data_IF_537637672020
#
_entry.id   IF_537637672020
#
_cell.length_a   1.000
_cell.length_b   1.000
_cell.length_c   1.000
_cell.angle_alpha   90.00
_cell.angle_beta   90.00
_cell.angle_gamma   90.00
#
_symmetry.space_group_name_H-M   'P 1'
#
loop_
_entity.id
_entity.type
_entity.pdbx_description
1 polymer ?
#
# COMPACT_ATOMS: atom_id res chain seq x y z
N UNK A 1 41.95 -3.25 12.71
CA UNK A 1 42.11 -2.99 11.62
C UNK A 1 40.69 -2.72 10.68
N UNK A 2 40.66 -1.83 10.45
CA UNK A 2 38.80 -1.25 10.35
C UNK A 2 38.62 -1.10 8.99
N UNK A 3 37.64 -2.51 8.82
CA UNK A 3 37.23 -2.10 7.04
C UNK A 3 36.00 -1.41 7.16
N UNK A 4 36.25 -0.59 5.99
CA UNK A 4 35.55 0.20 5.99
C UNK A 4 34.64 0.03 4.80
N UNK A 5 33.46 -0.45 4.29
CA UNK A 5 32.42 -0.70 3.57
C UNK A 5 32.99 0.12 2.29
N UNK A 6 33.58 0.44 1.53
CA UNK A 6 33.51 1.34 -0.43
C UNK A 6 32.36 1.06 -0.51
N UNK A 7 31.02 1.59 -0.51
CA UNK A 7 30.25 1.96 -1.49
C UNK A 7 30.11 2.52 -2.88
N UNK A 8 30.65 1.36 -3.63
CA UNK A 8 30.72 1.90 -5.31
C UNK A 8 29.59 1.92 -5.98
N UNK A 9 29.17 3.68 -5.62
CA UNK A 9 28.74 4.08 -6.79
C UNK A 9 28.84 3.95 -7.95
N UNK A 10 28.54 3.10 -8.68
CA UNK A 10 29.03 3.19 -10.48
C UNK A 10 28.01 4.29 -10.99
N UNK A 11 27.96 5.34 -11.30
CA UNK A 11 27.79 6.30 -11.86
C UNK A 11 28.50 5.97 -14.01
N UNK A 12 26.84 5.11 -13.68
CA UNK A 12 27.05 4.66 -15.31
C UNK A 12 26.84 6.28 -16.07
N UNK A 13 27.28 7.46 -16.70
CA UNK A 13 26.97 8.43 -17.37
C UNK A 13 26.09 8.11 -18.79
N UNK A 14 25.08 6.87 -18.85
CA UNK A 14 24.25 6.78 -19.63
C UNK A 14 23.26 6.78 -19.06
N UNK A 15 23.02 6.43 -18.20
CA UNK A 15 22.25 6.16 -16.82
C UNK A 15 21.12 7.32 -16.39
N UNK A 16 20.09 7.37 -16.59
CA UNK A 16 19.43 8.79 -16.01
C UNK A 16 18.41 8.05 -14.60
N UNK A 17 18.99 7.40 -14.18
CA UNK A 17 18.82 6.38 -12.76
C UNK A 17 20.08 6.24 -11.77
N UNK A 18 19.72 6.55 -10.57
CA UNK A 18 20.79 6.14 -9.23
C UNK A 18 19.78 4.73 -8.85
N UNK A 19 21.31 3.77 -8.89
CA UNK A 19 20.67 2.32 -8.50
C UNK A 19 21.37 1.68 -7.10
N UNK A 20 20.37 2.10 -5.79
CA UNK A 20 20.70 1.26 -4.40
C UNK A 20 20.43 -0.29 -4.17
N UNK A 21 21.30 -1.00 -3.94
CA UNK A 21 21.42 -2.33 -3.29
C UNK A 21 21.52 -2.17 -2.08
N UNK A 22 20.08 -2.15 -1.42
CA UNK A 22 20.36 -2.22 -0.01
C UNK A 22 19.95 -3.72 0.81
N UNK A 23 20.40 -3.90 2.10
CA UNK A 23 20.37 -5.36 2.92
C UNK A 23 19.28 -4.45 4.26
N UNK A 24 18.18 -5.09 3.89
CA UNK A 24 17.54 -5.22 4.82
C UNK A 24 16.98 -5.64 5.87
N UNK A 25 18.36 -7.00 6.78
CA UNK A 25 18.19 -7.65 7.62
C UNK A 25 17.70 -7.28 8.86
N UNK A 26 16.25 -8.23 9.21
CA UNK A 26 15.48 -7.41 9.70
C UNK A 26 15.93 -7.48 11.33
N UNK A 27 17.07 -8.51 11.90
CA UNK A 27 17.72 -8.39 12.70
C UNK A 27 18.71 -6.75 12.98
N UNK A 28 19.04 -6.60 11.73
CA UNK A 28 20.19 -5.27 11.74
C UNK A 28 18.85 -4.30 11.54
N UNK A 29 17.90 -4.33 10.86
CA UNK A 29 17.15 -2.95 10.88
C UNK A 29 16.53 -2.49 12.58
N UNK A 30 16.61 -1.08 12.24
CA UNK A 30 16.19 -0.06 13.39
C UNK A 30 14.95 0.44 13.10
N UNK A 31 14.02 0.38 14.22
CA UNK A 31 13.02 1.54 13.71
C UNK A 31 13.14 2.75 14.05
N UNK A 32 12.64 3.90 12.61
CA UNK A 32 13.60 5.11 12.78
C UNK A 32 13.39 6.19 14.14
N UNK A 33 13.90 6.70 14.63
CA UNK A 33 13.41 8.04 16.01
C UNK A 33 11.92 8.84 15.74
N UNK A 34 11.88 9.61 13.98
CA UNK A 34 11.17 10.25 13.94
C UNK A 34 11.47 9.87 12.74
N UNK A 35 10.52 11.38 11.42
CA UNK A 35 10.75 11.36 10.30
C UNK A 35 11.81 11.72 9.25
N UNK A 36 12.47 12.72 10.56
CA UNK A 36 13.80 13.61 10.42
C UNK A 36 14.73 12.79 10.21
N UNK A 37 14.60 11.20 10.40
CA UNK A 37 15.89 10.26 10.28
C UNK A 37 16.02 9.79 9.21
N UNK A 38 14.67 10.02 8.70
CA UNK A 38 14.57 9.08 6.89
C UNK A 38 14.60 10.19 5.41
N UNK A 39 15.73 11.00 5.72
CA UNK A 39 15.69 12.57 4.88
C UNK A 39 16.42 11.99 3.43
N UNK A 40 17.33 10.60 3.50
CA UNK A 40 17.74 9.89 2.44
C UNK A 40 16.48 8.72 1.95
N UNK A 41 17.20 8.51 0.27
CA UNK A 41 16.54 7.24 -0.05
C UNK A 41 16.62 6.10 0.77
N UNK A 42 17.90 5.85 0.58
CA UNK A 42 18.02 4.51 1.52
C UNK A 42 17.80 4.88 3.19
N UNK A 43 18.06 5.93 3.98
CA UNK A 43 17.51 6.05 4.97
C UNK A 43 15.79 5.65 5.34
N UNK A 44 15.46 6.29 4.55
CA UNK A 44 13.60 6.32 4.25
C UNK A 44 12.99 4.55 3.86
N UNK A 45 13.85 4.41 3.27
CA UNK A 45 13.43 2.55 2.63
C UNK A 45 13.88 1.54 3.68
N UNK A 46 15.32 2.06 4.46
CA UNK A 46 15.42 1.07 5.32
C UNK A 46 14.97 1.22 6.51
N UNK A 47 14.39 2.50 7.43
CA UNK A 47 12.96 2.90 8.49
C UNK A 47 12.21 2.13 8.06
N UNK A 48 11.44 2.41 6.80
CA UNK A 48 10.17 1.63 6.46
C UNK A 48 10.51 0.53 6.48
N UNK A 49 10.88 -0.13 6.50
CA UNK A 49 11.28 -1.53 5.96
C UNK A 49 11.40 -2.29 7.37
N UNK A 50 11.94 -0.92 8.08
CA UNK A 50 11.54 -2.00 10.06
C UNK A 50 10.12 -1.72 10.41
N UNK A 51 9.84 -0.52 10.27
CA UNK A 51 8.08 -0.40 10.89
C UNK A 51 7.33 -1.88 10.34
N UNK A 52 7.23 -1.89 9.15
CA UNK A 52 6.86 -3.09 7.91
C UNK A 52 7.26 -4.44 8.81
N UNK A 53 8.50 -4.78 9.16
CA UNK A 53 8.50 -5.86 9.32
C UNK A 53 8.33 -6.30 11.37
N UNK A 54 8.36 -4.96 12.17
CA UNK A 54 8.27 -4.87 13.15
C UNK A 54 6.97 -4.89 13.85
N UNK A 55 6.30 -3.63 13.18
CA UNK A 55 4.61 -3.01 13.40
C UNK A 55 3.48 -4.29 12.96
N UNK A 56 4.02 -4.23 11.68
CA UNK A 56 2.82 -5.32 10.70
C UNK A 56 3.55 -6.66 10.59
N UNK A 57 4.28 -7.13 10.90
CA UNK A 57 4.86 -8.17 10.83
C UNK A 57 4.89 -8.88 9.31
N UNK A 58 4.87 -7.47 8.40
CA UNK A 58 5.22 -8.16 7.13
C UNK A 58 6.59 -8.73 6.87
N UNK A 59 6.90 -10.09 5.96
CA UNK A 59 7.95 -10.36 5.35
C UNK A 59 8.55 -9.30 4.47
N UNK A 60 9.91 -8.48 4.66
CA UNK A 60 10.21 -7.90 3.88
C UNK A 60 11.81 -8.79 3.40
N UNK A 61 12.35 -8.90 1.93
CA UNK A 61 12.94 -9.60 1.91
C UNK A 61 14.50 -9.26 2.46
N UNK A 62 15.66 -9.73 2.48
CA UNK A 62 16.57 -9.31 2.96
C UNK A 62 17.46 -8.39 2.11
N UNK A 63 17.17 -8.35 0.78
CA UNK A 63 17.69 -7.49 0.19
C UNK A 63 16.92 -6.71 -1.49
N UNK A 64 16.84 -5.71 -0.80
CA UNK A 64 15.97 -4.83 -2.33
C UNK A 64 16.74 -3.81 -3.36
N UNK A 65 16.39 -3.75 -4.18
CA UNK A 65 17.35 -2.67 -5.01
C UNK A 65 16.19 -1.93 -5.59
N UNK A 66 16.50 -0.93 -4.62
CA UNK A 66 15.96 0.70 -5.25
C UNK A 66 16.33 1.36 -6.39
N UNK A 67 15.59 1.62 -7.31
CA UNK A 67 15.66 2.32 -8.54
C UNK A 67 15.56 3.74 -8.52
N UNK A 68 15.64 4.93 -8.71
CA UNK A 68 15.49 6.27 -8.74
C UNK A 68 15.86 6.60 -10.17
N UNK A 69 14.81 7.41 -10.74
CA UNK A 69 14.82 7.43 -12.17
C UNK A 69 14.65 8.79 -12.00
N UNK A 70 15.59 9.76 -12.78
CA UNK A 70 15.60 11.11 -13.69
C UNK A 70 14.10 11.14 -14.78
N UNK A 71 12.84 11.51 -14.13
CA UNK A 71 12.38 11.97 -15.27
C UNK A 71 10.85 10.98 -15.87
N UNK A 72 9.91 11.03 -16.23
CA UNK A 72 8.82 9.76 -16.63
C UNK A 72 9.74 9.45 -17.60
N UNK A 73 10.43 9.89 -18.82
CA UNK A 73 10.56 8.72 -19.94
C UNK A 73 11.88 7.72 -19.11
N UNK A 74 13.01 8.26 -18.44
CA UNK A 74 13.97 6.89 -17.62
C UNK A 74 13.39 5.98 -17.33
N UNK A 75 11.96 6.64 -16.18
CA UNK A 75 11.18 5.39 -15.06
C UNK A 75 10.55 4.83 -15.95
N UNK A 76 9.70 5.06 -17.54
CA UNK A 76 9.33 4.11 -18.43
C UNK A 76 10.38 2.90 -19.34
N UNK A 77 11.86 3.77 -19.23
CA UNK A 77 12.54 2.56 -19.27
C UNK A 77 12.83 1.75 -18.96
N UNK A 78 12.80 2.02 -17.47
CA UNK A 78 12.87 0.80 -16.10
C UNK A 78 11.95 -0.17 -15.88
N UNK A 79 10.75 0.81 -16.72
CA UNK A 79 9.59 -0.23 -16.43
C UNK A 79 9.99 -1.35 -17.17
N UNK A 80 10.25 -1.14 -18.33
CA UNK A 80 10.57 -1.98 -19.35
C UNK A 80 12.08 -2.85 -18.61
N UNK A 81 13.10 -2.42 -18.70
CA UNK A 81 14.46 -3.41 -18.46
C UNK A 81 14.22 -3.64 -16.96
N UNK A 82 14.15 -3.13 -16.04
CA UNK A 82 14.52 -3.78 -14.71
C UNK A 82 13.00 -4.42 -14.44
N UNK A 83 11.73 -3.65 -14.11
CA UNK A 83 10.64 -4.55 -13.99
C UNK A 83 9.86 -5.57 -15.05
N UNK A 84 10.59 -5.53 -16.23
CA UNK A 84 10.89 -6.50 -17.26
C UNK A 84 8.62 -6.43 -17.90
N UNK A 85 8.78 -4.89 -17.62
CA UNK A 85 7.03 -4.59 -17.53
C UNK A 85 6.98 -4.95 -19.72
N UNK A 86 6.19 -4.87 -20.53
CA UNK A 86 6.05 -4.43 -21.65
C UNK A 86 6.18 -3.23 -22.31
N UNK A 87 6.47 -2.62 -23.41
CA UNK A 87 6.64 -1.56 -23.74
C UNK A 87 5.30 -0.99 -23.68
N UNK A 88 4.04 -1.51 -24.12
CA UNK A 88 2.63 -1.16 -24.07
C UNK A 88 2.53 -0.42 -22.77
N UNK A 89 2.67 -1.78 -22.13
CA UNK A 89 2.54 -1.23 -20.59
C UNK A 89 2.78 -0.50 -19.83
N UNK A 90 4.29 -0.61 -20.06
CA UNK A 90 5.31 0.28 -19.61
C UNK A 90 5.01 2.24 -19.58
N UNK A 91 4.85 2.32 -21.77
CA UNK A 91 4.21 3.23 -21.27
C UNK A 91 2.72 4.23 -21.13
N UNK A 92 1.96 3.16 -20.63
CA UNK A 92 0.44 3.35 -19.96
C UNK A 92 0.84 3.76 -18.08
N UNK A 93 1.72 2.88 -17.65
CA UNK A 93 1.62 2.95 -16.77
C UNK A 93 3.17 4.02 -15.91
N UNK A 94 3.61 4.50 -16.91
CA UNK A 94 4.44 5.56 -16.76
C UNK A 94 3.25 6.61 -16.75
N UNK A 95 2.39 6.92 -17.44
CA UNK A 95 1.75 7.98 -17.27
C UNK A 95 0.82 9.05 -16.05
N UNK A 96 0.59 7.32 -15.11
CA UNK A 96 0.37 7.69 -13.67
C UNK A 96 0.91 7.38 -12.38
N UNK A 97 1.79 5.85 -12.66
CA UNK A 97 2.40 5.52 -11.33
C UNK A 97 3.80 6.29 -11.64
N UNK A 98 4.46 6.56 -10.58
CA UNK A 98 5.30 7.48 -9.72
C UNK A 98 6.03 6.45 -8.75
N UNK A 99 5.79 5.16 -8.66
CA UNK A 99 6.68 4.35 -7.69
C UNK A 99 5.62 2.90 -8.54
N UNK A 100 7.04 1.21 -8.55
CA UNK A 100 6.46 0.20 -9.00
C UNK A 100 7.36 -0.54 -7.65
N UNK A 101 6.87 -1.07 -7.01
CA UNK A 101 7.41 -2.31 -6.03
C UNK A 101 6.84 -3.83 -7.25
N UNK A 102 8.25 -4.38 -7.29
CA UNK A 102 8.47 -5.52 -7.76
C UNK A 102 9.18 -6.75 -7.02
N UNK A 103 9.69 -7.96 -7.38
CA UNK A 103 9.70 -9.13 -6.73
C UNK A 103 11.53 -8.46 -6.49
N UNK A 104 11.49 -8.32 -4.95
CA UNK A 104 13.24 -7.63 -4.48
C UNK A 104 13.60 -6.16 -4.90
N UNK A 105 12.72 -5.55 -5.53
CA UNK A 105 12.69 -4.05 -6.25
C UNK A 105 11.57 -2.98 -5.65
N UNK A 106 12.33 -1.88 -6.21
CA UNK A 106 11.32 -0.48 -6.27
C UNK A 106 12.06 0.11 -6.87
N UNK A 107 11.19 1.06 -7.69
CA UNK A 107 11.34 1.96 -8.68
C UNK A 107 10.43 2.78 -8.27
N UNK A 108 11.24 4.19 -8.34
CA UNK A 108 11.15 5.58 -8.37
C UNK A 108 11.09 6.88 -9.63
N UNK A 109 10.00 7.31 -9.30
CA UNK A 109 10.04 8.56 -10.44
C UNK A 109 10.83 10.16 -9.85
N UNK A 110 11.56 10.37 -9.40
CA UNK A 110 12.01 11.61 -8.90
C UNK A 110 11.70 13.04 -8.94
N UNK A 111 11.44 12.73 -10.71
CA UNK A 111 11.05 14.73 -11.03
C UNK A 111 9.49 14.96 -11.26
N UNK A 112 9.43 14.29 -10.25
CA UNK A 112 7.62 15.12 -9.57
C UNK A 112 8.02 15.80 -8.57
N UNK A 113 8.05 17.39 -9.18
CA UNK A 113 8.38 18.45 -8.15
C UNK A 113 7.71 19.18 -7.05
N UNK A 114 6.56 18.22 -6.90
CA UNK A 114 5.95 18.24 -5.88
C UNK A 114 5.94 17.00 -4.63
N UNK A 115 7.42 16.49 -5.19
CA UNK A 115 7.57 15.51 -3.76
C UNK A 115 7.85 15.57 -2.11
N UNK A 116 7.08 16.00 -1.42
CA UNK A 116 7.23 15.98 0.27
C UNK A 116 7.30 15.10 0.60
N UNK A 117 8.15 15.34 1.74
CA UNK A 117 8.80 14.47 2.57
C UNK A 117 7.92 13.30 3.10
N UNK A 118 6.56 13.90 3.76
CA UNK A 118 5.44 13.01 3.87
C UNK A 118 5.07 11.76 2.79
N UNK A 119 4.61 12.33 1.65
CA UNK A 119 3.93 12.21 0.19
C UNK A 119 4.90 10.66 -0.40
N UNK A 120 6.42 11.67 0.11
CA UNK A 120 7.95 11.07 -0.41
C UNK A 120 7.75 8.98 0.99
N UNK A 121 7.49 9.50 1.60
CA UNK A 121 7.87 8.17 2.93
C UNK A 121 6.28 7.20 2.35
N UNK A 122 5.63 8.10 2.12
CA UNK A 122 3.89 7.37 1.86
C UNK A 122 4.36 6.19 0.44
N UNK A 123 4.84 7.07 -0.23
CA UNK A 123 4.86 6.44 -1.26
C UNK A 123 6.13 5.19 -1.64
N UNK A 124 6.88 4.89 -1.00
CA UNK A 124 7.60 4.06 -0.04
C UNK A 124 7.86 2.82 0.56
N UNK A 125 6.70 3.25 1.59
CA UNK A 125 5.73 3.08 2.33
C UNK A 125 5.02 1.34 1.59
N UNK A 126 4.49 2.17 0.59
CA UNK A 126 3.31 1.29 -0.20
C UNK A 126 3.97 0.27 -1.18
N UNK A 127 5.22 0.96 -1.98
CA UNK A 127 5.73 0.19 -2.82
C UNK A 127 6.67 -1.19 -1.74
N UNK A 128 6.79 -1.03 -0.69
CA UNK A 128 7.21 -1.93 -0.33
C UNK A 128 6.73 -2.68 0.30
N UNK A 129 5.37 -2.57 0.73
CA UNK A 129 4.11 -3.03 0.49
C UNK A 129 3.79 -3.85 0.12
N UNK A 130 4.05 -3.57 -1.24
CA UNK A 130 3.81 -4.50 -2.61
C UNK A 130 5.26 -5.77 -2.78
N UNK A 131 6.09 -5.11 -2.12
CA UNK A 131 7.39 -6.24 -2.15
C UNK A 131 6.63 -7.42 -1.10
N UNK A 132 6.30 -7.15 0.02
CA UNK A 132 5.82 -7.94 1.14
C UNK A 132 4.67 -8.95 0.48
N UNK A 133 4.03 -8.16 0.31
CA UNK A 133 2.75 -9.02 -0.64
C UNK A 133 3.24 -9.74 -1.70
N UNK A 134 4.22 -9.58 -2.51
CA UNK A 134 4.96 -10.64 -3.02
C UNK A 134 5.61 -11.50 -2.62
N UNK A 135 6.42 -11.71 -1.46
CA UNK A 135 6.92 -12.20 -0.64
C UNK A 135 6.03 -13.20 0.09
N UNK A 136 4.82 -12.65 0.60
CA UNK A 136 3.90 -13.49 1.15
C UNK A 136 3.29 -14.71 -0.24
N UNK A 137 3.12 -13.90 -0.97
CA UNK A 137 2.14 -14.87 -1.55
C UNK A 137 3.01 -15.67 -3.05
N UNK A 138 4.50 -15.54 -2.81
CA UNK A 138 5.39 -16.55 -3.45
C UNK A 138 5.64 -15.85 -5.21
N UNK A 139 4.94 -14.99 -5.43
CA UNK A 139 5.26 -14.20 -6.42
C UNK A 139 4.10 -12.90 -7.22
N UNK A 140 4.58 -12.28 -8.70
CA UNK A 140 3.78 -11.52 -8.42
C UNK A 140 2.20 -11.38 -9.08
N UNK A 141 1.75 -10.43 -8.70
CA UNK A 141 0.07 -10.12 -9.71
C UNK A 141 -1.17 -11.62 -9.13
N UNK A 142 -0.99 -12.15 -8.19
CA UNK A 142 -1.51 -13.33 -7.62
C UNK A 142 -2.82 -13.08 -7.05
N UNK A 143 -2.85 -11.91 -5.98
CA UNK A 143 -4.26 -11.43 -5.34
C UNK A 143 -4.82 -10.93 -6.40
N UNK A 144 -5.99 -10.17 -5.97
CA UNK A 144 -7.16 -9.20 -6.04
C UNK A 144 -6.40 -7.64 -6.20
N UNK A 145 -6.23 -7.22 -7.42
CA UNK A 145 -5.33 -6.17 -7.61
C UNK A 145 -5.99 -4.76 -6.67
N UNK A 146 -7.21 -4.62 -6.63
CA UNK A 146 -7.81 -3.77 -6.08
C UNK A 146 -7.69 -3.65 -4.26
N UNK A 147 -7.25 -4.97 -3.87
CA UNK A 147 -7.06 -5.60 -2.19
C UNK A 147 -5.30 -5.29 -2.11
N UNK A 148 -4.74 -5.80 -3.07
CA UNK A 148 -3.28 -5.22 -3.27
C UNK A 148 -2.81 -3.94 -2.99
N UNK A 149 -3.75 -3.31 -3.80
CA UNK A 149 -3.35 -1.50 -3.83
C UNK A 149 -3.90 -1.14 -2.41
N UNK A 150 -5.02 -1.47 -1.97
CA UNK A 150 -6.22 -0.68 -0.78
C UNK A 150 -4.98 -1.57 0.73
N UNK A 151 -4.43 -2.31 0.60
CA UNK A 151 -3.26 -3.05 1.93
C UNK A 151 -2.33 -1.85 1.56
N UNK A 152 -1.97 -2.14 0.90
CA UNK A 152 -0.22 -0.88 0.20
C UNK A 152 -0.73 0.70 0.60
N UNK A 153 -2.12 1.14 0.12
CA UNK A 153 -2.44 2.44 0.89
C UNK A 153 -2.46 2.45 2.31
N UNK A 154 -3.30 1.52 3.14
CA UNK A 154 -3.47 1.03 4.34
C UNK A 154 -2.37 1.23 5.50
N UNK A 155 -1.55 0.36 4.86
CA UNK A 155 -0.11 0.12 5.27
C UNK A 155 0.99 1.65 5.25
N UNK A 156 0.74 2.14 4.27
CA UNK A 156 1.17 3.53 4.27
C UNK A 156 1.17 4.63 4.46
N UNK A 157 -0.56 4.63 4.99
CA UNK A 157 -1.21 5.61 5.92
C UNK A 157 -1.01 5.19 7.83
N UNK A 158 -0.98 3.72 7.91
CA UNK A 158 -0.23 3.38 9.12
C UNK A 158 0.94 3.63 9.63
N UNK A 159 2.12 3.78 8.24
CA UNK A 159 3.41 4.09 8.62
C UNK A 159 3.64 5.42 8.98
N UNK A 160 2.66 6.63 8.20
CA UNK A 160 2.91 7.79 8.06
C UNK A 160 2.50 8.14 9.75
N UNK A 161 1.26 7.59 9.99
CA UNK A 161 0.53 7.55 11.77
C UNK A 161 1.79 7.18 12.50
N UNK A 162 2.01 6.38 12.51
CA UNK A 162 3.30 5.59 13.24
C UNK A 162 5.05 6.58 13.76
N UNK A 163 5.02 7.48 12.01
CA UNK A 163 5.75 8.36 12.38
C UNK A 163 5.30 10.10 12.51
N UNK A 164 4.05 10.12 12.91
CA UNK A 164 3.26 11.12 13.54
C UNK A 164 2.69 12.55 12.27
N UNK A 165 3.48 11.60 11.05
CA UNK A 165 3.44 12.83 10.24
C UNK A 165 1.43 12.78 9.52
N UNK A 166 0.34 11.65 9.60
CA UNK A 166 -0.45 11.29 9.30
C UNK A 166 -1.08 10.77 10.24
N UNK A 167 -2.77 9.86 9.95
CA UNK A 167 -3.41 9.37 10.78
C UNK A 167 -4.40 8.51 9.70
N UNK A 168 -4.59 7.07 9.98
CA UNK A 168 -5.31 6.48 8.90
C UNK A 168 -6.73 6.90 9.44
N UNK A 169 -6.99 7.22 10.44
CA UNK A 169 -8.71 7.91 10.80
C UNK A 169 -8.58 8.98 10.22
N UNK A 170 -7.89 10.00 9.96
CA UNK A 170 -7.55 11.09 9.01
C UNK A 170 -8.04 10.92 7.54
N UNK A 171 -7.03 10.21 7.06
CA UNK A 171 -7.08 9.12 6.16
C UNK A 171 -8.72 8.81 5.24
N UNK A 172 -9.14 8.06 6.19
CA UNK A 172 -11.14 7.20 6.27
C UNK A 172 -11.98 8.39 5.90
N UNK A 173 -11.57 9.27 6.63
CA UNK A 173 -12.46 10.72 6.71
C UNK A 173 -12.46 11.45 5.33
N UNK A 174 -11.15 11.55 4.90
CA UNK A 174 -10.74 12.01 3.26
C UNK A 174 -11.12 11.37 2.31
N UNK A 175 -11.26 9.97 2.19
CA UNK A 175 -11.31 9.23 1.61
C UNK A 175 -12.78 8.84 1.51
N UNK A 176 -13.43 8.95 2.07
CA UNK A 176 -15.10 8.85 2.17
C UNK A 176 -15.83 10.04 2.23
N UNK A 177 -15.31 11.36 2.17
CA UNK A 177 -15.72 12.52 1.80
C UNK A 177 -15.79 12.62 0.07
N UNK A 178 -14.31 11.88 -0.41
CA UNK A 178 -13.80 11.93 -1.97
C UNK A 178 -14.68 11.43 -2.53
N UNK A 179 -14.88 9.70 -1.99
CA UNK A 179 -16.08 8.71 -2.76
C UNK A 179 -17.48 9.38 -2.80
N UNK A 180 -17.86 10.54 -1.67
CA UNK A 180 -19.42 10.51 -1.74
C UNK A 180 -19.84 11.87 -3.13
N UNK A 181 -18.38 12.15 -3.59
CA UNK A 181 -18.15 13.18 -5.32
C UNK A 181 -18.13 12.19 -5.79
N UNK A 182 -18.27 11.44 -5.22
CA UNK A 182 -18.40 9.81 -6.87
C UNK A 182 -19.23 9.63 -6.76
N UNK A 183 -20.32 9.59 -6.58
CA UNK A 183 -21.44 8.78 -5.45
C UNK A 183 -22.00 7.73 -7.16
N UNK A 184 -21.60 8.04 -8.33
CA UNK A 184 -21.97 7.24 -9.47
C UNK A 184 -21.17 5.84 -9.22
N UNK A 185 -19.77 6.04 -9.29
CA UNK A 185 -19.33 5.07 -8.67
C UNK A 185 -19.51 4.13 -7.69
N UNK A 186 -20.36 4.56 -6.77
CA UNK A 186 -21.00 3.31 -5.75
C UNK A 186 -22.38 3.01 -5.89
N UNK A 187 -23.09 3.93 -7.01
CA UNK A 187 -24.72 3.37 -7.70
C UNK A 187 -24.62 2.36 -8.56
N UNK A 188 -23.08 2.11 -9.82
CA UNK A 188 -23.51 1.57 -10.74
C UNK A 188 -23.10 0.05 -9.83
N UNK A 189 -22.58 -0.43 -8.32
CA UNK A 189 -22.21 -1.76 -8.19
C UNK A 189 -20.23 -1.16 -8.09
N UNK A 190 -19.52 -1.95 -7.64
CA UNK A 190 -18.24 -1.96 -7.52
C UNK A 190 -17.71 -3.13 -8.92
N UNK A 191 -18.42 -4.54 -9.10
CA UNK A 191 -17.77 -5.12 -9.76
C UNK A 191 -16.52 -5.51 -9.49
N UNK A 192 -15.62 -6.30 -8.18
CA UNK A 192 -14.79 -6.08 -7.47
C UNK A 192 -14.09 -7.40 -8.39
N UNK A 193 -14.73 -8.16 -8.40
CA UNK A 193 -14.36 -9.44 -9.06
C UNK A 193 -13.63 -9.14 -10.32
N UNK A 194 -14.33 -8.69 -11.61
CA UNK A 194 -14.15 -7.86 -12.80
C UNK A 194 -13.06 -7.08 -12.74
N UNK A 195 -12.63 -6.25 -12.00
CA UNK A 195 -11.32 -5.49 -10.89
C UNK A 195 -10.34 -5.64 -10.50
N UNK A 196 -10.22 -7.48 -10.48
CA UNK A 196 -9.16 -8.67 -9.88
C UNK A 196 -8.15 -8.67 -10.29
N UNK A 197 -7.67 -8.11 -11.28
CA UNK A 197 -6.61 -8.46 -12.37
C UNK A 197 -5.95 -7.05 -12.47
N UNK A 198 -4.53 -6.89 -12.66
CA UNK A 198 -3.80 -5.76 -12.60
C UNK A 198 -4.41 -4.93 -14.23
N UNK A 199 -4.84 -5.93 -15.76
CA UNK A 199 -5.01 -5.00 -16.76
C UNK A 199 -6.50 -4.57 -16.48
N UNK A 200 -7.53 -5.51 -15.37
CA UNK A 200 -8.67 -4.62 -15.47
C UNK A 200 -9.24 -3.40 -14.36
N UNK A 201 -7.84 -3.73 -13.57
CA UNK A 201 -7.95 -2.80 -12.63
C UNK A 201 -7.12 -1.19 -13.22
N UNK A 202 -6.32 -1.08 -13.74
CA UNK A 202 -5.47 -0.29 -14.72
C UNK A 202 -6.71 0.31 -15.69
N UNK A 203 -7.98 -0.52 -16.19
CA UNK A 203 -9.10 0.12 -16.70
C UNK A 203 -9.70 0.81 -16.00
N UNK A 204 -10.53 0.73 -14.98
CA UNK A 204 -10.67 1.14 -14.03
C UNK A 204 -10.56 2.44 -13.79
N UNK A 205 -8.99 2.34 -13.08
CA UNK A 205 -8.39 3.69 -12.71
C UNK A 205 -8.63 4.42 -14.07
N UNK A 206 -8.08 4.16 -15.17
CA UNK A 206 -8.40 5.06 -15.89
C UNK A 206 -9.74 5.73 -16.34
N UNK A 207 -10.80 4.84 -16.17
CA UNK A 207 -12.18 5.22 -16.45
C UNK A 207 -12.25 5.88 -15.38
N UNK A 208 -12.37 5.85 -14.12
CA UNK A 208 -13.02 6.65 -13.02
C UNK A 208 -12.06 7.87 -12.12
N UNK A 209 -10.43 7.39 -12.46
CA UNK A 209 -9.85 8.44 -12.18
C UNK A 209 -8.48 7.81 -11.07
N UNK A 210 -7.15 8.69 -11.00
CA UNK A 210 -6.51 7.99 -9.77
C UNK A 210 -6.72 7.78 -8.14
N UNK A 211 -7.22 9.12 -8.39
CA UNK A 211 -7.84 9.86 -6.69
C UNK A 211 -8.87 8.99 -6.42
N UNK A 212 -10.04 8.69 -7.24
CA UNK A 212 -10.97 7.97 -6.41
C UNK A 212 -11.04 6.33 -6.60
N UNK A 213 -10.19 5.75 -7.40
CA UNK A 213 -9.95 4.43 -7.38
C UNK A 213 -9.15 4.42 -6.20
N UNK A 214 -8.00 4.57 -5.82
CA UNK A 214 -7.08 4.09 -4.54
C UNK A 214 -7.66 5.41 -3.24
N UNK A 215 -8.55 6.00 -3.30
CA UNK A 215 -9.40 5.90 -1.86
C UNK A 215 -10.97 4.84 -1.86
N UNK A 216 -10.68 4.70 -2.54
CA UNK A 216 -12.04 3.71 -2.75
C UNK A 216 -11.35 1.97 -2.25
N UNK A 217 -10.33 2.09 -2.66
CA UNK A 217 -9.01 0.41 -2.36
C UNK A 217 -9.04 0.35 -1.41
N UNK A 218 -8.74 1.73 -0.50
CA UNK A 218 -8.16 1.94 0.74
C UNK A 218 -9.11 1.79 1.59
N UNK A 219 -10.34 2.08 1.17
CA UNK A 219 -11.57 2.11 2.31
C UNK A 219 -11.80 0.32 2.50
N UNK A 220 -12.46 -0.18 0.64
CA UNK A 220 -12.63 -1.49 0.99
C UNK A 220 -11.21 -2.22 1.81
N UNK A 221 -9.96 -2.21 1.67
CA UNK A 221 -8.96 -2.52 2.54
C UNK A 221 -9.50 -2.07 4.27
N UNK A 222 -9.43 -0.81 4.38
CA UNK A 222 -9.59 -0.39 5.59
C UNK A 222 -10.82 -1.36 5.97
N UNK A 223 -11.91 -1.24 5.29
CA UNK A 223 -12.82 -2.05 5.95
C UNK A 223 -12.80 -3.34 6.50
N UNK A 224 -12.14 -4.49 5.17
CA UNK A 224 -11.69 -5.94 6.04
C UNK A 224 -11.26 -5.89 6.89
N UNK A 225 -9.86 -5.16 7.62
CA UNK A 225 -8.61 -5.12 8.24
C UNK A 225 -9.61 -4.75 9.60
N UNK A 226 -10.49 -3.48 9.44
CA UNK A 226 -11.20 -2.86 10.78
C UNK A 226 -12.26 -4.42 11.09
N UNK A 227 -12.95 -5.05 10.11
CA UNK A 227 -13.57 -6.54 10.95
C UNK A 227 -13.07 -7.80 10.90
N UNK A 228 -11.74 -8.01 10.25
CA UNK A 228 -11.20 -9.33 9.91
C UNK A 228 -9.65 -9.02 10.45
N UNK A 229 -9.12 -7.91 11.07
CA UNK A 229 -7.70 -7.80 11.40
C UNK A 229 -6.97 -8.25 10.10
N UNK A 230 -5.53 -7.66 10.10
CA UNK A 230 -4.65 -7.02 9.28
C UNK A 230 -3.61 -8.82 9.35
N UNK A 231 -4.10 -10.12 10.52
CA UNK A 231 -3.90 -11.11 10.14
C UNK A 231 -4.70 -11.62 9.05
N UNK A 232 -5.61 -11.78 9.15
CA UNK A 232 -6.77 -12.45 7.93
C UNK A 232 -6.05 -12.03 6.59
N UNK A 233 -5.74 -10.68 6.04
CA UNK A 233 -5.16 -10.05 4.95
C UNK A 233 -3.61 -10.88 4.71
N UNK A 234 -2.96 -11.06 5.48
CA UNK A 234 -1.59 -11.82 5.55
C UNK A 234 -1.82 -13.15 5.08
N UNK A 235 -2.78 -13.87 5.89
CA UNK A 235 -3.52 -15.16 5.45
C UNK A 235 -3.93 -15.06 4.18
N UNK A 236 -4.67 -14.43 3.18
CA UNK A 236 -5.56 -14.56 1.89
C UNK A 236 -3.97 -14.23 0.43
N UNK A 237 -2.81 -13.20 1.15
CA UNK A 237 -1.74 -13.35 0.33
C UNK A 237 -0.77 -14.50 0.77
N UNK A 238 -0.77 -15.18 1.77
CA UNK A 238 0.05 -16.65 1.85
C UNK A 238 -0.46 -17.66 1.26
N UNK A 239 -2.01 -17.98 1.36
CA UNK A 239 -2.52 -18.67 0.25
C UNK A 239 -2.42 -19.06 -1.16
N UNK A 240 -1.91 -17.65 -1.40
CA UNK A 240 -1.19 -17.85 -3.16
C UNK A 240 -0.33 -18.56 -3.63
N UNK A 241 0.39 -19.43 -2.43
CA UNK A 241 1.48 -20.32 -2.23
C UNK A 241 0.96 -21.66 -2.52
N UNK A 242 -0.34 -22.16 -2.22
CA UNK A 242 -0.44 -22.90 -2.25
C UNK A 242 -1.66 -23.30 -3.66
N UNK A 243 -2.82 -22.29 -4.05
CA UNK A 243 -3.54 -22.17 -4.81
C UNK A 243 -3.38 -20.85 -5.62
N UNK A 244 -4.18 -20.69 -6.56
CA UNK A 244 -4.35 -19.42 -7.79
C UNK A 244 -5.46 -19.01 -7.73
N UNK A 245 -6.36 -19.99 -7.35
CA UNK A 245 -7.45 -19.38 -7.23
C UNK A 245 -7.81 -18.48 -6.11
N UNK A 246 -7.93 -17.00 -6.61
CA UNK A 246 -8.65 -16.04 -5.66
C UNK A 246 -9.83 -16.30 -5.57
N UNK A 247 -10.88 -16.72 -5.29
CA UNK A 247 -12.27 -16.37 -4.92
C UNK A 247 -12.53 -17.61 -3.49
N UNK A 248 -11.47 -18.49 -3.75
CA UNK A 248 -11.43 -20.00 -2.57
C UNK A 248 -10.51 -19.35 -1.98
N UNK A 249 -9.29 -18.51 -1.98
CA UNK A 249 -8.49 -17.88 -1.27
C UNK A 249 -8.98 -16.67 -0.33
N UNK A 250 -10.18 -15.95 -0.95
CA UNK A 250 -10.85 -15.10 -0.59
C UNK A 250 -11.69 -15.10 0.60
N UNK A 251 -12.16 -16.18 0.04
CA UNK A 251 -13.36 -17.04 1.16
C UNK A 251 -12.95 -17.77 2.54
N UNK A 252 -11.65 -18.19 2.18
CA UNK A 252 -11.04 -19.17 3.45
C UNK A 252 -10.18 -17.54 3.96
N UNK A 253 -10.19 -16.74 3.49
CA UNK A 253 -9.26 -16.22 4.72
C UNK A 253 -10.42 -15.25 5.04
N UNK A 254 -11.64 -14.55 4.37
CA UNK A 254 -12.40 -13.84 5.25
C UNK A 254 -13.42 -14.13 5.53
N UNK A 255 -13.86 -15.55 5.20
CA UNK A 255 -15.24 -16.42 5.59
C UNK A 255 -16.85 -15.87 4.46
N UNK A 256 -16.26 -15.33 3.24
CA UNK A 256 -17.56 -14.65 2.35
C UNK A 256 -16.65 -14.60 1.43
N UNK A 257 -18.11 -14.41 0.11
CA UNK A 257 -17.27 -14.32 -1.47
C UNK A 257 -17.05 -12.92 -1.26
N UNK A 258 -16.38 -12.43 -3.05
CA UNK A 258 -16.07 -11.00 -3.19
C UNK A 258 -17.76 -10.42 -2.98
N UNK A 259 -18.69 -11.10 -3.83
CA UNK A 259 -19.50 -10.75 -4.24
C UNK A 259 -20.77 -10.31 -2.79
N UNK A 260 -20.62 -10.69 -1.66
CA UNK A 260 -20.98 -11.00 -0.56
C UNK A 260 -20.55 -9.68 0.29
N UNK A 261 -19.26 -9.70 0.26
CA UNK A 261 -18.18 -8.50 0.66
C UNK A 261 -18.38 -7.31 0.06
N UNK A 262 -18.87 -7.13 -0.90
CA UNK A 262 -19.45 -5.79 -1.76
C UNK A 262 -20.13 -5.42 -1.42
N UNK A 263 -21.45 -5.96 -1.39
CA UNK A 263 -23.10 -5.82 -1.07
C UNK A 263 -22.98 -5.29 0.47
N UNK A 264 -21.70 -5.55 1.73
CA UNK A 264 -21.30 -5.15 2.76
C UNK A 264 -20.96 -3.92 2.93
N UNK A 265 -20.02 -3.67 1.93
CA UNK A 265 -19.12 -2.50 2.17
C UNK A 265 -19.47 -1.05 1.41
N UNK A 266 -20.74 -1.89 0.50
CA UNK A 266 -21.87 -0.74 -0.18
C UNK A 266 -22.95 -0.34 0.55
N UNK A 267 -23.27 -1.08 1.61
CA UNK A 267 -23.97 -0.76 2.52
C UNK A 267 -23.57 0.17 3.66
N UNK A 268 -22.26 -0.11 3.72
CA UNK A 268 -21.81 0.51 4.88
C UNK A 268 -21.41 2.32 5.03
N UNK A 269 -20.61 2.15 3.43
CA UNK A 269 -20.40 3.10 2.54
C UNK A 269 -21.48 4.11 2.51
N UNK A 270 -22.33 3.63 2.18
CA UNK A 270 -23.49 4.40 1.85
C UNK A 270 -24.35 4.88 3.11
N UNK A 271 -24.58 4.20 3.90
CA UNK A 271 -25.15 4.40 5.24
C UNK A 271 -24.33 5.51 5.97
N UNK A 272 -23.20 5.21 5.82
CA UNK A 272 -21.97 6.73 6.34
C UNK A 272 -22.48 7.58 4.95
N UNK A 273 -22.66 7.88 3.75
CA UNK A 273 -23.15 8.82 2.88
C UNK A 273 -24.71 9.73 3.09
N UNK A 274 -25.64 9.09 3.81
CA UNK A 274 -26.77 9.49 4.19
C UNK A 274 -27.22 9.31 5.60
N UNK A 275 -27.16 10.91 5.87
CA UNK A 275 -27.53 11.30 7.53
C UNK A 275 -28.63 10.34 7.81
N UNK A 276 -29.29 10.61 7.12
CA UNK A 276 -30.91 9.86 7.92
C UNK A 276 -31.04 8.28 8.06
N UNK A 277 -29.80 7.84 7.39
CA UNK A 277 -29.90 6.32 7.09
C UNK A 277 -28.73 5.84 8.83
N UNK A 278 -28.54 7.05 9.58
CA UNK A 278 -27.38 6.56 10.09
C UNK A 278 -27.48 6.39 12.10
N UNK A 279 -28.93 5.05 11.99
CA UNK A 279 -28.86 4.74 12.68
C UNK A 279 -27.94 4.42 13.83
N UNK A 280 -26.93 4.54 14.52
CA UNK A 280 -25.30 4.08 15.78
C UNK A 280 -26.29 3.77 16.73
N UNK A 281 -26.10 2.54 17.17
CA UNK A 281 -26.06 2.33 18.63
C UNK A 281 -24.75 3.23 19.15
N UNK A 282 -25.37 3.96 19.99
CA UNK A 282 -24.72 4.63 21.01
C UNK A 282 -23.90 3.58 22.20
N UNK A 283 -22.79 3.18 21.61
CA UNK A 283 -22.22 2.73 23.12
C UNK A 283 -21.57 3.56 23.95
N UNK A 284 -22.06 3.73 25.08
CA UNK A 284 -21.78 4.61 26.11
C UNK A 284 -20.52 4.00 26.61
N UNK A 285 -19.47 4.85 26.56
CA UNK A 285 -18.62 4.31 27.74
C UNK A 285 -18.88 4.09 28.67
N UNK A 286 -18.53 2.82 29.96
CA UNK A 286 -18.47 2.85 31.47
C UNK A 286 -18.17 4.07 31.68
N UNK A 287 -18.68 4.76 32.90
CA UNK A 287 -18.23 6.01 33.77
C UNK A 287 -16.92 5.48 34.06
N UNK A 288 -15.65 6.23 34.73
CA UNK A 288 -14.44 6.21 35.10
C UNK A 288 -15.12 5.26 37.05
N UNK A 289 -13.75 4.67 37.23
CA UNK A 289 -14.65 3.94 38.45
C UNK A 289 -13.73 5.13 39.72
N UNK A 290 -14.56 5.49 40.45
CA UNK A 290 -14.05 6.30 41.43
C UNK A 290 -12.64 5.54 42.40
N UNK A 291 -11.41 6.16 42.18
CA UNK A 291 -10.57 5.43 43.41
C UNK A 291 -11.37 5.52 45.09
N UNK A 292 -10.64 4.76 45.65
CA UNK A 292 -11.05 4.66 46.97
C UNK A 292 -10.42 5.92 47.47
N UNK A 293 -10.50 6.84 48.43
CA UNK A 293 -10.53 7.77 49.56
C UNK A 293 -9.40 6.88 50.41
N UNK A 294 -8.02 7.13 50.43
CA UNK A 294 -7.18 6.28 51.81
C UNK A 294 -7.47 7.07 53.00
N UNK A 295 -7.51 6.60 54.10
CA UNK A 295 -7.71 6.70 55.30
C UNK A 295 -6.93 7.67 55.88
#
# INVERSE_FOLDING_TARGET
MVVVPLVVATADCSSSRIVLPLSLDSLELADPSDAHALDTTQAAVRGIAAIIARTFSLPVPRQVTVFVYDGRRAFEQGLIYDARVSPVLAAKLSDFAIGVGAQGQVLLNADVSDWTSRERLRLIAHELTHVSQIELAGGEGRGEQWLAEGMAEWIAFATLERLGLDSVNRRRQSATSGVRHHATLLRGGLDLEAHGTPRAFTAWHLREGTRATYQLTFLLADFLITRKGLDRMKAYFTSFRGSLDRQVNFQRAFGGTIAAFETDVLAALSATTDPTLAGAPTVTAPPPRSEPSAP
#
